data_IF_529937102305
#
_entry.id   IF_529937102305
#
_cell.length_a   1.000
_cell.length_b   1.000
_cell.length_c   1.000
_cell.angle_alpha   90.00
_cell.angle_beta   90.00
_cell.angle_gamma   90.00
#
_symmetry.space_group_name_H-M   'P 1'
#
loop_
_entity.id
_entity.type
_entity.pdbx_description
1 polymer ?
#
# COMPACT_ATOMS: atom_id res chain seq x y z
N UNK A 1 -0.28 24.83 -9.39
CA UNK A 1 0.16 23.43 -8.05
C UNK A 1 0.48 24.84 -6.95
N UNK A 2 -0.02 24.72 -5.50
CA UNK A 2 0.20 25.84 -4.56
C UNK A 2 1.57 24.71 -4.26
N UNK A 3 1.87 25.21 -3.05
CA UNK A 3 3.36 25.05 -2.25
C UNK A 3 3.18 23.63 -1.23
N UNK A 4 1.88 24.05 -0.92
CA UNK A 4 1.83 22.14 -0.14
C UNK A 4 1.67 21.36 -1.07
N UNK A 5 1.18 20.73 -2.23
CA UNK A 5 1.16 20.05 -3.01
C UNK A 5 2.28 19.43 -3.39
N UNK A 6 3.44 20.88 -3.51
CA UNK A 6 4.53 20.32 -4.17
C UNK A 6 5.39 19.58 -3.11
N UNK A 7 4.97 19.81 -1.57
CA UNK A 7 5.67 19.13 -0.42
C UNK A 7 5.08 17.60 0.05
N UNK A 8 4.05 17.76 -0.12
CA UNK A 8 2.82 16.56 0.36
C UNK A 8 2.73 15.30 -0.24
N UNK A 9 3.09 15.70 -1.80
CA UNK A 9 3.24 14.56 -2.62
C UNK A 9 4.31 13.93 -2.78
N UNK A 10 5.17 14.29 -2.57
CA UNK A 10 7.03 13.49 -2.40
C UNK A 10 6.80 13.12 -1.13
N UNK A 11 6.55 13.72 0.33
CA UNK A 11 6.34 12.61 1.41
C UNK A 11 5.47 11.88 1.45
N UNK A 12 3.80 11.83 0.47
CA UNK A 12 3.16 10.65 0.54
C UNK A 12 4.00 9.90 -0.32
N UNK A 13 4.11 9.93 -1.28
CA UNK A 13 4.82 8.75 -2.38
C UNK A 13 6.08 8.11 -1.56
N UNK A 14 7.19 8.77 -0.74
CA UNK A 14 7.88 8.29 0.11
C UNK A 14 7.27 7.46 0.97
N UNK A 15 6.22 7.50 2.33
CA UNK A 15 5.46 6.92 2.80
C UNK A 15 4.74 6.08 2.56
N UNK A 16 4.49 5.65 1.40
CA UNK A 16 3.42 5.00 0.57
C UNK A 16 4.50 3.81 0.50
N UNK A 17 5.39 4.12 -0.21
CA UNK A 17 6.69 3.53 -0.86
C UNK A 17 7.13 2.52 0.44
N UNK A 18 7.72 2.95 1.95
CA UNK A 18 8.24 2.49 2.77
C UNK A 18 7.08 1.45 3.25
N UNK A 19 5.63 2.03 3.53
CA UNK A 19 4.13 1.30 3.88
C UNK A 19 4.28 -0.10 2.90
N UNK A 20 4.41 -0.01 1.33
CA UNK A 20 3.68 -1.18 0.56
C UNK A 20 4.93 -2.14 0.78
N UNK A 21 6.51 -1.36 0.43
CA UNK A 21 7.33 -2.58 0.57
C UNK A 21 7.44 -3.40 1.56
N UNK A 22 7.07 -2.53 2.81
CA UNK A 22 7.10 -3.26 4.41
C UNK A 22 6.25 -4.11 4.42
N UNK A 23 5.22 -4.02 3.79
CA UNK A 23 3.75 -5.10 3.38
C UNK A 23 4.29 -6.43 2.88
N UNK A 24 5.36 -6.05 1.69
CA UNK A 24 5.52 -7.11 0.81
C UNK A 24 6.70 -7.40 1.09
N UNK A 25 7.75 -7.31 2.17
CA UNK A 25 9.01 -7.97 2.19
C UNK A 25 8.48 -9.13 3.51
N UNK A 26 9.05 -10.41 3.16
CA UNK A 26 8.77 -11.57 3.93
C UNK A 26 9.04 -11.44 5.03
N UNK A 27 8.95 -12.17 6.29
CA UNK A 27 8.80 -12.27 7.17
C UNK A 27 9.22 -13.93 7.54
N UNK A 28 10.22 -14.84 8.60
CA UNK A 28 10.13 -15.77 8.73
C UNK A 28 8.75 -15.80 9.78
N UNK A 29 8.38 -16.86 9.85
CA UNK A 29 7.20 -18.15 10.51
C UNK A 29 6.64 -18.87 10.22
N UNK A 30 6.21 -20.36 11.21
CA UNK A 30 5.17 -20.89 10.25
C UNK A 30 3.47 -20.74 10.93
N UNK A 31 2.70 -20.78 10.17
CA UNK A 31 1.27 -20.54 10.58
C UNK A 31 0.69 -21.29 11.20
N UNK A 32 0.00 -20.84 12.48
CA UNK A 32 -1.02 -21.96 13.51
C UNK A 32 -2.22 -21.37 13.00
N UNK A 33 -3.06 -22.49 13.97
CA UNK A 33 -3.76 -22.75 13.97
C UNK A 33 -4.84 -21.87 15.22
N UNK A 34 -6.04 -20.68 14.88
CA UNK A 34 -6.72 -20.24 15.93
C UNK A 34 -7.83 -20.44 16.14
N UNK A 35 -9.05 -19.89 16.91
CA UNK A 35 -10.39 -19.98 16.68
C UNK A 35 -10.74 -18.60 16.43
N UNK A 36 -11.65 -17.81 15.68
CA UNK A 36 -12.06 -16.82 15.45
C UNK A 36 -13.44 -16.61 16.39
N UNK A 37 -13.43 -15.30 16.84
CA UNK A 37 -14.82 -15.10 17.56
C UNK A 37 -15.65 -15.78 17.42
N UNK A 38 -15.95 -16.13 15.74
CA UNK A 38 -17.14 -16.99 15.30
C UNK A 38 -17.23 -18.37 15.56
N UNK A 39 -15.84 -19.16 16.26
CA UNK A 39 -16.20 -20.11 16.67
C UNK A 39 -15.41 -21.09 15.13
N UNK A 40 -14.64 -20.36 14.59
CA UNK A 40 -14.10 -20.81 13.33
C UNK A 40 -12.70 -20.97 13.27
N UNK A 41 -12.37 -22.46 12.52
CA UNK A 41 -10.84 -22.71 12.44
C UNK A 41 -10.26 -21.69 11.87
N UNK A 42 -9.24 -20.62 11.87
CA UNK A 42 -8.42 -20.06 11.28
C UNK A 42 -6.99 -19.98 11.05
N UNK A 43 -6.12 -19.79 9.95
CA UNK A 43 -4.75 -20.06 10.30
C UNK A 43 -4.16 -18.24 10.24
N UNK A 44 -3.22 -18.39 11.63
CA UNK A 44 -2.55 -17.26 11.15
C UNK A 44 -1.36 -17.15 11.01
N UNK A 45 -1.34 -16.25 10.04
CA UNK A 45 -0.08 -15.88 9.12
C UNK A 45 1.31 -15.94 9.92
N UNK A 46 1.50 -15.59 10.73
CA UNK A 46 2.83 -15.32 11.67
C UNK A 46 4.00 -14.64 10.49
N UNK A 47 3.97 -14.25 9.82
CA UNK A 47 4.86 -13.68 8.93
C UNK A 47 4.90 -11.80 8.28
N UNK A 48 6.35 -11.46 8.27
CA UNK A 48 6.00 -9.76 7.76
C UNK A 48 5.42 -9.15 8.48
N UNK A 49 4.94 -8.09 7.82
CA UNK A 49 4.27 -7.19 8.58
C UNK A 49 2.86 -7.45 9.36
N UNK A 50 2.22 -8.21 8.42
CA UNK A 50 0.81 -9.10 8.89
C UNK A 50 0.98 -9.99 9.62
N UNK A 51 1.81 -10.05 10.89
CA UNK A 51 2.24 -11.26 11.51
C UNK A 51 0.68 -11.43 12.26
N UNK A 52 0.36 -11.06 12.73
CA UNK A 52 -1.07 -11.46 13.46
C UNK A 52 -2.43 -11.51 12.94
N UNK A 53 -2.61 -11.37 11.77
CA UNK A 53 -3.48 -11.38 10.65
C UNK A 53 -3.89 -13.14 10.06
N UNK A 54 -5.17 -13.35 9.94
CA UNK A 54 -5.47 -14.84 9.00
C UNK A 54 -4.18 -14.45 8.20
N UNK A 55 -3.88 -16.01 7.68
CA UNK A 55 -3.19 -16.44 6.17
C UNK A 55 -4.01 -15.27 4.81
N UNK A 56 -5.62 -15.18 4.91
CA UNK A 56 -6.40 -14.84 3.55
C UNK A 56 -6.35 -13.54 4.06
N UNK A 57 -6.66 -12.91 5.04
CA UNK A 57 -6.71 -11.46 5.74
C UNK A 57 -5.09 -10.88 5.06
N UNK A 58 -3.82 -11.70 5.36
CA UNK A 58 -2.60 -10.99 4.93
C UNK A 58 -2.40 -10.94 3.40
N UNK A 59 -2.77 -11.94 2.55
CA UNK A 59 -2.66 -11.90 1.13
C UNK A 59 -3.44 -10.82 0.30
N UNK A 60 -5.02 -10.77 1.24
CA UNK A 60 -5.43 -9.40 0.66
C UNK A 60 -5.30 -8.12 0.80
N UNK A 61 -4.14 -7.67 2.07
CA UNK A 61 -3.62 -6.62 2.24
C UNK A 61 -2.50 -6.32 1.22
N UNK A 62 -1.47 -7.98 1.17
CA UNK A 62 0.00 -7.52 0.06
C UNK A 62 -0.60 -7.75 -1.01
N UNK A 63 -1.58 -7.87 -1.63
CA UNK A 63 -2.45 -7.73 -3.24
C UNK A 63 -3.05 -6.18 -2.98
N UNK A 64 -3.43 -5.52 -2.19
CA UNK A 64 -3.20 -4.04 -1.67
C UNK A 64 -2.36 -2.97 -2.25
N UNK A 65 -0.98 -4.07 -1.31
CA UNK A 65 0.29 -3.16 -1.39
C UNK A 65 0.54 -3.20 -2.71
N UNK A 66 0.68 -4.36 -3.18
CA UNK A 66 1.52 -4.53 -4.78
C UNK A 66 0.65 -3.96 -5.95
N UNK A 67 -0.75 -3.60 -5.44
CA UNK A 67 -1.42 -2.42 -6.44
C UNK A 67 -1.54 -1.53 -6.53
N UNK A 68 -0.99 -0.83 -4.92
CA UNK A 68 -0.40 0.57 -4.84
C UNK A 68 0.88 0.66 -5.51
N UNK A 69 1.59 0.01 -4.65
CA UNK A 69 3.09 0.07 -6.15
C UNK A 69 3.15 0.17 -7.28
N UNK A 70 2.31 -1.13 -7.77
CA UNK A 70 2.24 -1.10 -9.39
C UNK A 70 1.71 0.16 -10.09
N UNK A 71 0.41 0.17 -9.52
CA UNK A 71 -0.59 1.43 -10.30
C UNK A 71 -0.57 2.43 -9.62
N UNK A 72 -1.19 2.24 -8.73
CA UNK A 72 -1.17 3.90 -7.83
C UNK A 72 -0.21 5.13 -7.70
N UNK A 73 0.74 4.85 -7.15
CA UNK A 73 2.24 5.28 -7.35
C UNK A 73 2.61 6.17 -8.74
N UNK A 74 2.67 4.69 -9.44
CA UNK A 74 3.01 5.50 -10.91
C UNK A 74 2.26 6.91 -11.57
N UNK A 75 0.94 5.69 -11.40
CA UNK A 75 -0.12 7.43 -11.63
C UNK A 75 0.03 8.71 -10.92
N UNK A 76 0.42 8.44 -9.42
CA UNK A 76 0.60 9.79 -8.82
C UNK A 76 1.64 10.29 -9.25
N UNK A 77 2.54 9.75 -9.86
CA UNK A 77 4.07 10.43 -10.06
C UNK A 77 4.10 11.09 -11.65
N UNK A 78 3.58 9.99 -11.67
CA UNK A 78 2.62 10.81 -14.05
C UNK A 78 1.76 12.01 -13.09
N UNK A 79 0.97 11.87 -12.98
CA UNK A 79 -0.11 13.30 -12.41
C UNK A 79 0.60 14.46 -11.70
N UNK A 80 1.49 14.25 -11.29
CA UNK A 80 2.33 15.31 -10.33
C UNK A 80 3.07 15.65 -11.57
N UNK A 81 4.03 15.21 -12.26
CA UNK A 81 4.97 15.54 -12.96
C UNK A 81 3.88 16.18 -14.18
N UNK A 82 2.89 15.77 -14.78
CA UNK A 82 1.97 16.38 -15.72
C UNK A 82 1.45 17.68 -15.13
N UNK A 83 1.07 17.81 -13.81
CA UNK A 83 0.53 18.81 -13.15
C UNK A 83 1.27 19.78 -12.81
N UNK A 84 2.70 19.87 -12.65
CA UNK A 84 4.08 20.39 -12.71
C UNK A 84 3.96 21.25 -13.90
N UNK A 85 4.23 20.16 -14.86
CA UNK A 85 3.98 21.02 -16.07
C UNK A 85 2.81 22.03 -17.15
N UNK A 86 2.01 22.02 -15.77
CA UNK A 86 0.75 23.27 -16.66
C UNK A 86 -0.07 22.20 -16.91
N UNK A 87 -0.37 21.04 -17.04
CA UNK A 87 -1.67 20.30 -18.08
C UNK A 87 -2.49 20.07 -17.55
N UNK A 88 -3.95 20.39 -18.14
CA UNK A 88 -5.20 20.19 -17.81
C UNK A 88 -5.32 19.18 -17.35
N UNK A 89 -5.07 18.43 -17.88
CA UNK A 89 -5.58 16.42 -17.97
C UNK A 89 -4.34 16.21 -16.75
N UNK A 90 -3.55 16.50 -16.51
CA UNK A 90 -2.68 15.92 -15.52
C UNK A 90 -3.38 16.76 -13.96
N UNK A 91 -3.79 18.29 -13.49
CA UNK A 91 -4.78 18.45 -12.76
C UNK A 91 -6.15 17.68 -12.66
N UNK A 92 -6.79 17.27 -13.96
CA UNK A 92 -7.81 16.82 -13.40
C UNK A 92 -7.68 15.34 -13.17
N UNK A 93 -6.47 14.41 -13.48
CA UNK A 93 -6.45 13.46 -12.54
C UNK A 93 -5.60 13.20 -11.00
N UNK A 94 -5.51 14.32 -11.00
CA UNK A 94 -4.36 15.24 -9.48
C UNK A 94 -5.47 15.52 -8.59
N UNK A 95 -6.93 15.54 -9.02
CA UNK A 95 -8.03 16.38 -8.61
C UNK A 95 -8.98 15.40 -8.15
#
# INVERSE_FOLDING_TARGET
>A
MNKAMRFLLPCIVLLTLAATVGGLVPGDGTPFEAVSVRDEKVLINTRGLYFWDTVSSAAQMQANDLITLLLAVPLLLVSFFLAVRGSLRGKMVLA
#
